data_IF_140623153025
#
_entry.id   IF_140623153025
#
_cell.length_a   1.000
_cell.length_b   1.000
_cell.length_c   1.000
_cell.angle_alpha   90.00
_cell.angle_beta   90.00
_cell.angle_gamma   90.00
#
_symmetry.space_group_name_H-M   'P 1'
#
loop_
_entity.id
_entity.type
_entity.pdbx_description
1 polymer ?
#
# COMPACT_ATOMS: atom_id res chain seq x y z
N UNK A 1 -4.64 -6.27 15.44
CA UNK A 1 -3.00 -6.75 14.64
C UNK A 1 -2.93 -5.19 13.70
N UNK A 2 -2.72 -4.01 14.06
CA UNK A 2 -2.59 -3.16 13.08
C UNK A 2 -2.11 -1.81 13.64
N UNK A 3 -1.45 -1.57 14.54
CA UNK A 3 -1.14 -0.60 15.17
C UNK A 3 0.37 -0.39 14.99
N UNK A 4 1.41 -0.32 14.06
CA UNK A 4 2.82 -0.40 14.10
C UNK A 4 3.50 0.53 13.38
N UNK A 5 2.63 0.21 11.85
CA UNK A 5 3.35 0.93 10.95
C UNK A 5 3.22 2.43 10.49
N UNK A 6 2.52 2.97 11.52
CA UNK A 6 2.15 4.66 11.43
C UNK A 6 3.12 5.35 11.77
N UNK A 7 4.43 5.33 11.96
CA UNK A 7 5.72 5.67 13.07
C UNK A 7 6.86 6.27 12.38
N UNK A 8 6.75 5.83 10.76
CA UNK A 8 7.66 5.89 9.68
C UNK A 8 7.90 7.13 8.54
N UNK A 9 6.44 7.49 8.79
CA UNK A 9 6.58 9.22 7.82
C UNK A 9 7.34 10.49 8.28
N UNK A 10 7.85 10.26 9.47
CA UNK A 10 8.49 11.83 9.71
C UNK A 10 9.89 12.32 9.39
N UNK A 11 9.67 12.68 8.06
CA UNK A 11 10.84 13.93 7.24
C UNK A 11 11.52 13.03 6.86
N UNK A 12 11.56 12.93 5.36
CA UNK A 12 12.22 12.98 4.25
C UNK A 12 11.70 14.20 3.54
N UNK A 13 12.48 15.19 3.38
CA UNK A 13 12.65 16.42 2.43
C UNK A 13 13.75 15.97 0.83
N UNK A 14 12.43 15.68 -0.01
CA UNK A 14 13.11 15.20 -1.20
C UNK A 14 14.15 16.40 -1.78
N UNK A 15 15.40 15.99 -2.11
CA UNK A 15 16.39 16.84 -2.66
C UNK A 15 15.84 16.74 -4.16
N UNK A 16 15.65 17.92 -5.24
CA UNK A 16 15.19 18.27 -6.32
C UNK A 16 17.02 18.49 -7.09
N UNK A 17 17.04 17.23 -7.73
CA UNK A 17 17.64 17.44 -9.03
C UNK A 17 18.24 16.02 -9.42
N UNK A 18 17.83 15.76 -10.51
CA UNK A 18 18.47 14.16 -11.86
C UNK A 18 17.82 13.42 -12.43
N UNK A 19 17.99 14.03 -13.31
CA UNK A 19 17.45 12.51 -14.61
C UNK A 19 17.29 11.49 -14.98
N UNK A 20 16.38 10.70 -14.02
CA UNK A 20 16.80 9.33 -14.56
C UNK A 20 15.22 9.56 -15.09
N UNK A 21 15.74 8.59 -16.43
CA UNK A 21 14.49 7.91 -17.62
C UNK A 21 13.44 7.26 -16.74
N UNK A 22 12.06 7.91 -16.71
CA UNK A 22 11.18 6.86 -15.65
C UNK A 22 10.94 6.35 -16.90
N UNK A 23 11.22 4.82 -16.85
CA UNK A 23 10.33 3.70 -17.73
C UNK A 23 9.12 3.66 -17.33
N UNK A 24 8.27 3.99 -18.70
CA UNK A 24 7.29 3.69 -18.49
C UNK A 24 6.43 4.38 -17.35
N UNK A 25 5.62 5.43 -17.45
CA UNK A 25 4.20 5.98 -17.02
C UNK A 25 3.22 4.85 -17.88
N UNK A 26 2.54 4.35 -17.19
CA UNK A 26 1.27 3.37 -17.44
C UNK A 26 0.50 4.17 -18.07
N UNK A 27 0.24 4.44 -19.21
CA UNK A 27 -0.84 5.65 -19.37
C UNK A 27 -2.26 5.29 -18.99
N UNK A 28 -2.56 3.78 -18.58
CA UNK A 28 -3.55 4.01 -18.08
C UNK A 28 -3.96 3.54 -16.69
N UNK A 29 -2.49 4.73 -16.05
CA UNK A 29 -2.67 4.45 -14.17
C UNK A 29 -4.01 5.04 -14.01
N UNK A 30 -4.67 4.59 -12.76
CA UNK A 30 -5.71 5.03 -12.16
C UNK A 30 -5.74 6.24 -11.23
N UNK A 31 -5.08 5.35 -10.54
CA UNK A 31 -4.62 6.46 -9.00
C UNK A 31 -4.23 8.01 -9.22
N UNK A 32 -4.90 8.96 -8.74
CA UNK A 32 -4.52 10.07 -8.40
C UNK A 32 -3.16 10.47 -7.74
N UNK A 33 -2.81 9.03 -6.91
CA UNK A 33 -1.19 9.58 -6.45
C UNK A 33 -0.39 8.88 -7.33
N UNK A 34 0.72 9.59 -7.98
CA UNK A 34 2.16 9.50 -8.77
C UNK A 34 2.15 7.55 -8.90
N UNK A 35 2.85 7.14 -9.56
CA UNK A 35 3.23 5.66 -9.31
C UNK A 35 4.43 5.15 -8.33
N UNK A 36 5.64 6.03 -7.92
CA UNK A 36 6.15 6.07 -7.31
C UNK A 36 6.24 6.92 -5.59
N UNK A 37 4.62 6.85 -5.45
CA UNK A 37 4.12 6.54 -3.67
C UNK A 37 4.62 5.48 -3.12
N UNK A 38 5.13 6.17 -1.65
CA UNK A 38 5.51 5.10 -1.28
C UNK A 38 4.79 3.84 -0.54
N UNK A 39 4.78 2.62 -0.69
CA UNK A 39 3.50 2.09 0.20
C UNK A 39 4.28 0.90 1.13
N UNK A 40 3.85 0.90 2.51
CA UNK A 40 4.05 0.19 3.41
C UNK A 40 3.24 -1.30 3.34
N UNK A 41 4.73 -2.26 3.64
CA UNK A 41 4.13 -4.23 2.74
C UNK A 41 5.18 -4.42 3.81
N UNK A 42 5.47 -6.21 3.76
CA UNK A 42 6.38 -6.79 4.14
C UNK A 42 7.20 -7.86 3.35
N UNK A 43 8.26 -8.04 3.42
CA UNK A 43 9.38 -8.56 2.35
C UNK A 43 8.58 -10.10 1.86
N UNK A 44 7.70 -10.62 2.79
CA UNK A 44 6.60 -11.93 2.32
C UNK A 44 6.07 -11.73 0.96
N UNK A 45 5.02 -10.92 1.30
CA UNK A 45 4.12 -10.49 0.30
C UNK A 45 5.37 -10.11 -1.27
N UNK A 46 6.24 -9.37 -1.07
CA UNK A 46 7.33 -8.67 -2.59
C UNK A 46 7.89 -9.84 -2.88
N UNK A 47 8.04 -11.09 -2.20
CA UNK A 47 8.88 -12.02 -2.50
C UNK A 47 7.72 -13.20 -3.07
N UNK A 48 6.10 -12.86 -2.54
CA UNK A 48 5.03 -13.92 -3.21
C UNK A 48 5.06 -14.85 -2.21
N UNK A 49 5.72 -14.93 -1.09
CA UNK A 49 5.10 -16.09 -0.12
C UNK A 49 3.78 -15.95 0.11
N UNK A 50 3.22 -14.56 -0.06
CA UNK A 50 2.10 -14.26 0.56
C UNK A 50 1.23 -13.61 -0.46
N UNK A 51 -0.10 -13.28 -0.17
CA UNK A 51 -0.74 -12.47 -1.12
C UNK A 51 -1.37 -11.02 -0.75
N UNK A 52 -1.66 -10.10 -0.88
CA UNK A 52 -2.13 -8.63 -0.37
C UNK A 52 -3.60 -9.01 -0.38
N UNK A 53 -4.24 -9.39 1.02
CA UNK A 53 -5.47 -9.47 1.50
C UNK A 53 -5.95 -8.52 1.95
N UNK A 54 -5.57 -7.35 2.51
CA UNK A 54 -5.50 -6.12 3.45
C UNK A 54 -4.99 -5.13 2.94
N UNK A 55 -5.49 -4.33 2.73
CA UNK A 55 -5.41 -2.44 1.71
C UNK A 55 -5.76 -1.28 2.41
N UNK A 56 -4.92 -0.43 3.17
CA UNK A 56 -5.02 0.35 3.90
C UNK A 56 -5.24 1.82 3.09
N UNK A 57 -5.45 2.71 3.25
CA UNK A 57 -5.85 3.77 3.05
C UNK A 57 -5.44 5.10 4.14
N UNK A 58 -4.37 5.54 4.91
CA UNK A 58 -4.56 6.32 5.98
C UNK A 58 -5.12 7.58 5.80
N UNK A 59 -5.50 7.86 7.37
CA UNK A 59 -6.42 9.30 7.33
C UNK A 59 -4.99 10.61 7.73
N UNK A 60 -3.98 10.36 8.46
CA UNK A 60 -3.18 10.86 8.95
C UNK A 60 -2.00 11.49 7.92
N UNK A 61 -1.46 10.89 7.04
CA UNK A 61 -0.57 11.07 6.55
C UNK A 61 -0.72 10.42 4.81
N UNK A 62 -2.15 10.00 4.47
CA UNK A 62 -2.36 9.20 3.10
C UNK A 62 -1.65 8.13 2.84
N UNK A 63 -0.89 7.26 4.00
CA UNK A 63 0.16 6.27 3.06
C UNK A 63 -0.88 5.18 2.51
N UNK A 64 -0.34 4.57 1.95
CA UNK A 64 -1.08 2.88 1.44
C UNK A 64 -0.23 1.99 2.00
N UNK A 65 -0.74 0.85 3.16
CA UNK A 65 -0.70 -0.06 3.72
C UNK A 65 -0.85 -1.21 2.60
N UNK A 66 -0.49 -1.80 2.56
CA UNK A 66 -0.60 -3.29 2.02
C UNK A 66 0.09 -4.86 2.25
N UNK A 67 -0.94 -5.52 2.86
CA UNK A 67 -0.50 -6.00 4.04
C UNK A 67 -1.38 -7.60 3.88
N UNK A 68 -0.66 -8.69 4.43
CA UNK A 68 -1.13 -9.85 4.92
C UNK A 68 -1.90 -10.37 5.97
N UNK A 69 -3.44 -10.19 6.41
CA UNK A 69 -3.87 -10.32 7.90
C UNK A 69 -3.41 -11.90 8.48
N UNK A 70 -2.89 -12.65 7.50
CA UNK A 70 -2.19 -14.01 8.38
C UNK A 70 -1.16 -14.13 8.73
N UNK A 71 0.18 -12.93 8.44
CA UNK A 71 1.04 -12.80 8.89
C UNK A 71 1.28 -11.80 9.89
N UNK A 72 2.13 -12.33 10.78
CA UNK A 72 1.96 -11.58 11.95
C UNK A 72 3.61 -10.62 11.99
N UNK A 73 2.85 -9.52 11.83
CA UNK A 73 4.03 -8.13 11.62
C UNK A 73 4.94 -8.13 12.45
N UNK A 74 6.32 -8.43 11.62
CA UNK A 74 7.40 -7.66 12.48
C UNK A 74 8.00 -6.44 11.35
N UNK A 75 8.96 -5.63 12.28
CA UNK A 75 9.33 -4.51 11.99
C UNK A 75 10.78 -4.61 11.43
N UNK A 76 11.23 -5.89 11.13
CA UNK A 76 12.48 -6.54 10.72
C UNK A 76 11.80 -6.67 9.07
N UNK A 77 10.32 -6.94 9.17
CA UNK A 77 9.95 -7.36 7.70
C UNK A 77 9.17 -6.58 6.96
N UNK A 78 8.93 -4.98 7.51
CA UNK A 78 8.68 -4.32 7.12
C UNK A 78 9.31 -3.71 5.91
N UNK A 79 9.01 -3.01 4.73
CA UNK A 79 9.50 -3.19 3.70
C UNK A 79 8.72 -1.50 3.10
N UNK A 80 9.23 -0.50 2.30
CA UNK A 80 8.34 0.50 1.47
C UNK A 80 9.15 0.42 -0.16
N UNK A 81 7.75 0.13 -0.65
CA UNK A 81 8.09 -0.18 -2.03
C UNK A 81 6.69 0.87 -2.66
N UNK A 82 7.61 0.97 -4.37
CA UNK A 82 6.23 1.78 -5.13
C UNK A 82 5.39 1.32 -5.24
N UNK A 83 3.91 2.29 -5.09
CA UNK A 83 2.42 1.99 -5.46
C UNK A 83 2.12 0.81 -6.85
N UNK A 84 3.01 1.42 -7.83
CA UNK A 84 3.25 0.56 -9.12
C UNK A 84 3.75 -0.44 -9.61
N UNK A 85 5.11 -1.34 -8.19
CA UNK A 85 5.54 -2.40 -8.18
C UNK A 85 4.21 -3.13 -7.18
N UNK A 86 3.81 -2.56 -6.50
CA UNK A 86 2.02 -3.56 -5.63
C UNK A 86 1.22 -3.79 -7.12
N UNK A 87 1.01 -2.40 -7.50
CA UNK A 87 0.19 -2.84 -8.96
C UNK A 87 0.37 -3.55 -10.16
N UNK A 88 1.50 -3.59 -10.25
CA UNK A 88 2.62 -4.65 -10.89
C UNK A 88 2.19 -6.14 -10.70
N UNK A 89 2.66 -6.05 -9.41
CA UNK A 89 2.35 -7.43 -8.53
C UNK A 89 1.15 -8.47 -8.39
N UNK A 90 0.26 -7.29 -8.48
CA UNK A 90 -1.87 -7.85 -8.37
C UNK A 90 -1.99 -6.64 -8.91
N UNK A 91 -2.17 -7.12 -10.12
CA UNK A 91 -3.93 -6.11 -10.93
C UNK A 91 -4.83 -5.76 -10.45
N UNK A 92 -5.54 -6.59 -9.59
CA UNK A 92 -6.95 -6.36 -8.81
C UNK A 92 -6.29 -5.12 -7.88
N UNK A 93 -5.85 -4.61 -7.47
CA UNK A 93 -5.16 -3.57 -6.65
C UNK A 93 -5.71 -2.33 -7.40
N UNK A 94 -5.65 -1.86 -8.91
CA UNK A 94 -6.03 -0.75 -9.35
C UNK A 94 -7.76 -0.65 -9.16
N UNK A 95 -8.08 -1.96 -8.59
CA UNK A 95 -9.86 -1.66 -8.61
C UNK A 95 -9.61 -0.90 -7.08
N UNK A 96 -8.54 -0.52 -6.36
CA UNK A 96 -8.94 0.23 -5.30
C UNK A 96 -8.44 1.85 -5.68
N UNK A 97 -8.43 1.87 -6.63
CA UNK A 97 -7.72 3.32 -6.81
C UNK A 97 -8.70 4.38 -6.21
N UNK A 98 -10.03 4.43 -5.77
CA UNK A 98 -10.44 5.36 -5.56
C UNK A 98 -11.15 4.85 -4.03
N UNK A 99 -10.03 4.40 -3.43
CA UNK A 99 -10.33 3.83 -1.88
C UNK A 99 -9.90 5.17 -1.00
N UNK A 100 -10.98 5.56 -0.13
CA UNK A 100 -10.55 7.21 0.11
C UNK A 100 -9.89 6.66 1.36
N UNK A 101 -9.18 8.16 2.27
CA UNK A 101 -8.48 8.54 3.16
C UNK A 101 -9.47 7.94 4.53
N UNK A 102 -8.79 6.92 5.62
CA UNK A 102 -9.52 6.73 6.46
C UNK A 102 -10.34 5.31 6.00
N UNK A 103 -10.25 4.83 5.08
CA UNK A 103 -11.11 3.18 4.92
C UNK A 103 -9.85 2.10 4.37
N UNK A 104 -10.47 1.15 4.36
CA UNK A 104 -9.33 -0.48 4.20
C UNK A 104 -10.09 -0.93 3.44
N UNK A 105 -9.85 -1.91 2.50
CA UNK A 105 -10.25 -2.90 1.63
C UNK A 105 -9.93 -4.32 2.19
N UNK A 106 -10.56 -5.63 1.94
CA UNK A 106 -9.67 -6.48 2.15
C UNK A 106 -10.83 -7.71 1.50
N UNK A 107 -9.99 -9.45 1.14
CA UNK A 107 -10.83 -9.91 0.48
C UNK A 107 -10.45 -11.18 0.99
N UNK A 108 -10.79 -12.64 0.58
CA UNK A 108 -10.79 -13.98 1.14
C UNK A 108 -9.29 -14.92 0.98
N UNK A 109 -8.99 -14.04 -0.51
CA UNK A 109 -8.00 -14.69 -1.75
C UNK A 109 -7.69 -14.33 -2.83
N UNK A 110 -6.27 -14.49 -3.24
CA UNK A 110 -6.30 -13.69 -4.43
C UNK A 110 -7.38 -13.97 -5.73
N UNK A 111 -7.82 -12.61 -6.72
CA UNK A 111 -8.74 -12.34 -7.14
C UNK A 111 -9.97 -12.60 -6.53
N UNK A 112 -10.22 -12.64 -5.48
CA UNK A 112 -11.60 -12.61 -4.89
C UNK A 112 -11.89 -11.21 -4.52
N UNK A 113 -13.35 -10.89 -5.12
CA UNK A 113 -13.60 -9.12 -4.52
C UNK A 113 -13.41 -8.97 -3.33
N UNK A 114 -12.79 -7.37 -3.88
CA UNK A 114 -12.89 -6.57 -2.33
C UNK A 114 -13.83 -6.10 -1.55
N UNK A 115 -13.99 -6.32 -0.78
CA UNK A 115 -15.06 -5.69 0.52
C UNK A 115 -14.23 -4.56 1.15
N UNK A 116 -14.99 -2.94 1.32
CA UNK A 116 -14.60 -2.08 1.70
C UNK A 116 -15.33 -1.73 2.78
N UNK A 117 -14.42 -1.46 3.34
CA UNK A 117 -15.28 0.01 5.23
C UNK A 117 -14.45 1.02 4.99
N UNK A 118 -15.06 1.65 6.20
CA UNK A 118 -14.04 2.78 6.78
C UNK A 118 -13.50 2.40 8.08
N UNK A 119 -12.37 2.92 8.33
CA UNK A 119 -11.21 1.73 9.30
C UNK A 119 -12.19 2.43 10.66
N UNK A 120 -12.64 1.79 11.13
CA UNK A 120 -12.93 2.26 12.64
C UNK A 120 -11.89 2.83 13.39
N UNK A 121 -11.72 3.78 13.77
CA UNK A 121 -10.89 4.28 14.41
C UNK A 121 -11.49 3.76 15.93
N UNK A 122 -10.66 2.91 16.21
CA UNK A 122 -10.42 2.11 17.60
C UNK A 122 -9.79 3.62 18.52
N UNK A 123 -10.54 3.85 19.13
CA UNK A 123 -10.32 4.97 19.86
C UNK A 123 -9.37 4.97 21.15
N UNK A 124 -8.43 4.77 21.51
CA UNK A 124 -7.35 4.42 22.81
C UNK A 124 -8.14 4.80 23.89
#
# INVERSE_FOLDING_TARGET
>A
MARFIAFLTRSIDAPTHGNLRMTAADPDWPFSDPPNVAVFTIHQIVRGEHIVDYVAHDDDDGAWQFLNRAVDFKMADAMLVALSEMVKFDSSLRELWDLPYGWCAWREGKGQPWHRAMKELEEE
#
